data_IF_496787338767
#
_entry.id   IF_496787338767
#
_cell.length_a   1.000
_cell.length_b   1.000
_cell.length_c   1.000
_cell.angle_alpha   90.00
_cell.angle_beta   90.00
_cell.angle_gamma   90.00
#
_symmetry.space_group_name_H-M   'P 1'
#
loop_
_entity.id
_entity.type
_entity.pdbx_description
1 polymer ?
#
# COMPACT_ATOMS: atom_id res chain seq x y z
N UNK A 1 -9.13 7.63 -3.21
CA UNK A 1 -10.76 6.86 -2.72
C UNK A 1 -9.82 5.87 -1.93
N UNK A 2 -10.18 5.16 -0.98
CA UNK A 2 -9.73 3.42 0.13
C UNK A 2 -10.32 2.54 -1.11
N UNK A 3 -8.38 2.07 -1.76
CA UNK A 3 -9.04 0.93 -2.54
C UNK A 3 -8.88 -0.60 -1.35
N UNK A 4 -9.89 -0.75 -0.48
CA UNK A 4 -10.06 -1.38 0.31
C UNK A 4 -10.90 -3.27 -0.46
N UNK A 5 -10.66 -4.12 -0.28
CA UNK A 5 -11.16 -5.34 -0.15
C UNK A 5 -12.75 -5.39 0.26
N UNK A 6 -12.95 -4.86 1.55
CA UNK A 6 -14.16 -4.04 1.63
C UNK A 6 -15.12 -3.46 0.57
N UNK A 7 -14.49 -2.30 0.28
CA UNK A 7 -15.33 -1.49 -1.22
C UNK A 7 -15.60 -2.41 -2.09
N UNK A 8 -14.00 -3.27 -2.55
CA UNK A 8 -14.67 -4.31 -4.07
C UNK A 8 -15.86 -5.09 -3.56
N UNK A 9 -15.58 -5.57 -2.68
CA UNK A 9 -16.91 -6.71 -2.45
C UNK A 9 -18.49 -5.71 -1.82
N UNK A 10 -18.36 -4.73 -1.52
CA UNK A 10 -19.23 -3.55 -1.65
C UNK A 10 -20.23 -3.56 -2.81
N UNK A 11 -19.12 -2.72 -4.04
CA UNK A 11 -19.44 -2.20 -4.96
C UNK A 11 -20.24 -3.75 -5.67
N UNK A 12 -19.20 -5.02 -5.68
CA UNK A 12 -20.02 -6.54 -6.53
C UNK A 12 -21.20 -6.96 -5.84
N UNK A 13 -21.68 -6.54 -4.93
CA UNK A 13 -22.65 -6.65 -3.87
C UNK A 13 -23.70 -6.02 -4.20
N UNK A 14 -23.69 -4.95 -4.42
CA UNK A 14 -24.76 -3.70 -5.28
C UNK A 14 -24.81 -4.07 -6.13
N UNK A 15 -23.94 -4.41 -7.23
CA UNK A 15 -24.13 -4.65 -8.43
C UNK A 15 -24.59 -5.90 -9.09
N UNK A 16 -24.63 -7.07 -8.19
CA UNK A 16 -25.56 -8.26 -7.90
C UNK A 16 -27.11 -8.12 -7.35
N UNK A 17 -27.58 -7.29 -6.68
CA UNK A 17 -28.47 -6.67 -6.16
C UNK A 17 -29.06 -5.88 -7.51
N UNK A 18 -28.56 -5.08 -7.84
CA UNK A 18 -28.70 -4.50 -9.06
C UNK A 18 -29.58 -5.31 -10.30
N UNK A 19 -28.58 -6.52 -10.82
CA UNK A 19 -28.89 -6.94 -11.82
C UNK A 19 -30.12 -7.82 -11.55
N UNK A 20 -29.63 -8.54 -10.60
CA UNK A 20 -30.45 -10.10 -10.06
C UNK A 20 -31.79 -9.79 -8.88
N UNK A 21 -31.98 -8.68 -8.38
CA UNK A 21 -32.65 -8.23 -7.12
C UNK A 21 -32.57 -8.71 -5.78
N UNK A 22 -33.00 -8.44 -4.51
CA UNK A 22 -32.73 -8.82 -3.38
C UNK A 22 -31.92 -7.83 -3.05
N UNK A 23 -31.52 -8.35 -1.71
CA UNK A 23 -30.60 -7.13 -0.63
C UNK A 23 -29.11 -7.25 -0.85
N UNK A 24 -27.92 -6.45 -0.56
CA UNK A 24 -26.87 -6.32 -0.90
C UNK A 24 -26.31 -7.18 -0.08
N UNK A 25 -27.09 -7.19 1.26
CA UNK A 25 -26.58 -8.01 2.30
C UNK A 25 -26.53 -9.84 1.72
N UNK A 26 -27.44 -10.48 1.33
CA UNK A 26 -27.36 -11.44 0.66
C UNK A 26 -26.00 -11.68 -0.04
N UNK A 27 -25.70 -10.69 -0.46
CA UNK A 27 -24.65 -10.96 -2.06
C UNK A 27 -23.52 -10.81 -1.42
N UNK A 28 -23.36 -10.11 -0.32
CA UNK A 28 -21.80 -9.88 0.90
C UNK A 28 -21.36 -10.75 0.91
N UNK A 29 -21.50 -12.10 1.15
CA UNK A 29 -20.42 -12.46 1.34
C UNK A 29 -19.62 -13.52 -0.28
N UNK A 30 -20.33 -13.55 -0.99
CA UNK A 30 -20.02 -14.11 -2.27
C UNK A 30 -18.67 -13.05 -2.80
N UNK A 31 -19.51 -11.66 -2.43
CA UNK A 31 -18.67 -10.97 -3.07
C UNK A 31 -17.60 -10.38 -2.55
N UNK A 32 -17.36 -11.37 -1.22
CA UNK A 32 -16.09 -10.73 -0.22
C UNK A 32 -15.04 -12.28 -0.82
N UNK A 33 -15.59 -13.28 -1.56
CA UNK A 33 -14.60 -14.57 -1.95
C UNK A 33 -14.41 -14.00 -2.84
N UNK A 34 -15.11 -12.92 -4.06
CA UNK A 34 -14.55 -12.88 -5.09
C UNK A 34 -13.29 -11.66 -4.89
N UNK A 35 -13.35 -10.23 -4.04
CA UNK A 35 -13.23 -9.99 -4.03
C UNK A 35 -11.82 -9.94 -3.78
N UNK A 36 -11.50 -11.16 -2.34
CA UNK A 36 -10.42 -11.54 -2.07
C UNK A 36 -9.35 -12.64 -2.90
N UNK A 37 -10.53 -13.09 -4.02
CA UNK A 37 -9.70 -14.25 -5.22
C UNK A 37 -9.01 -13.00 -6.18
N UNK A 38 -9.87 -11.84 -6.18
CA UNK A 38 -8.98 -10.79 -7.49
C UNK A 38 -8.12 -10.12 -6.93
N UNK A 39 -7.66 -10.01 -5.49
CA UNK A 39 -6.49 -9.33 -4.98
C UNK A 39 -5.58 -10.43 -4.77
N UNK A 40 -5.89 -11.72 -4.01
CA UNK A 40 -4.72 -12.54 -4.25
C UNK A 40 -4.05 -12.74 -5.72
N UNK A 41 -4.89 -12.72 -6.60
CA UNK A 41 -4.51 -13.35 -8.16
C UNK A 41 -4.11 -11.51 -8.42
N UNK A 42 -4.20 -10.86 -8.13
CA UNK A 42 -3.31 -9.33 -9.02
C UNK A 42 -3.89 -8.72 -9.70
N UNK A 43 -5.08 -9.00 -9.82
CA UNK A 43 -6.18 -8.81 -11.04
C UNK A 43 -6.67 -7.01 -10.37
N UNK A 44 -7.03 -7.05 -8.44
CA UNK A 44 -6.90 -5.35 -8.13
C UNK A 44 -5.64 -5.24 -7.09
N UNK A 45 -4.43 -3.97 -8.19
CA UNK A 45 -3.76 -3.64 -7.11
C UNK A 45 -4.26 -3.04 -5.80
N UNK A 46 -4.03 -3.26 -4.95
CA UNK A 46 -4.21 -2.50 -3.42
C UNK A 46 -3.34 -1.19 -3.20
N UNK A 47 -3.49 -0.35 -2.88
CA UNK A 47 -2.94 1.24 -2.14
C UNK A 47 -2.67 0.74 -0.36
N UNK A 48 -1.27 1.62 -0.08
CA UNK A 48 -1.25 1.36 1.63
C UNK A 48 -1.29 3.21 1.23
N UNK A 49 -1.79 3.85 2.62
CA UNK A 49 -1.62 4.88 3.21
C UNK A 49 -0.31 4.61 3.93
N UNK A 50 0.77 5.54 3.55
CA UNK A 50 1.72 6.08 4.89
C UNK A 50 2.02 7.34 5.25
N UNK A 51 1.55 7.42 6.35
CA UNK A 51 1.78 8.66 7.31
C UNK A 51 3.15 9.02 7.70
N UNK A 52 3.99 10.21 7.36
CA UNK A 52 5.39 10.40 8.00
C UNK A 52 5.24 11.66 8.48
N UNK A 53 6.33 11.94 9.21
CA UNK A 53 6.32 13.89 9.79
C UNK A 53 7.34 14.67 9.04
N UNK A 54 6.71 15.72 8.76
CA UNK A 54 7.27 16.70 8.14
C UNK A 54 8.93 16.91 8.44
N UNK A 55 9.81 16.40 7.11
CA UNK A 55 10.62 16.72 7.46
C UNK A 55 11.23 17.77 7.77
N UNK A 56 12.26 17.89 8.78
CA UNK A 56 13.40 19.57 8.56
C UNK A 56 14.71 19.45 7.72
N UNK A 57 14.83 20.53 7.46
CA UNK A 57 16.69 20.53 6.99
C UNK A 57 17.97 19.58 7.36
N UNK A 58 17.66 19.28 8.74
CA UNK A 58 18.41 18.09 9.50
C UNK A 58 18.27 16.69 9.52
N UNK A 59 16.72 16.83 9.72
CA UNK A 59 15.79 15.28 9.60
C UNK A 59 14.89 15.10 8.40
N UNK A 60 15.47 14.76 7.35
CA UNK A 60 14.71 14.57 5.75
C UNK A 60 13.58 13.49 6.05
N UNK A 61 12.90 13.69 5.59
CA UNK A 61 11.47 12.46 5.23
C UNK A 61 11.62 12.09 4.01
N UNK A 62 11.64 11.47 3.42
CA UNK A 62 11.77 10.77 2.10
C UNK A 62 11.21 8.54 2.35
N UNK A 63 10.38 8.22 1.08
CA UNK A 63 9.89 7.37 0.59
C UNK A 63 10.37 6.76 -0.42
N UNK A 64 11.02 5.69 -0.90
CA UNK A 64 11.84 4.72 -2.19
C UNK A 64 11.42 3.19 -2.02
N UNK A 65 10.68 3.15 -3.41
CA UNK A 65 10.66 1.62 -3.50
C UNK A 65 11.59 1.04 -3.68
N UNK A 66 11.96 -0.33 -3.31
CA UNK A 66 13.16 -0.56 -3.62
C UNK A 66 13.06 -1.53 -5.09
N UNK A 67 14.14 -1.77 -6.16
CA UNK A 67 13.67 -2.32 -7.63
C UNK A 67 14.68 -3.43 -7.35
N UNK A 68 15.25 -3.30 -6.40
CA UNK A 68 16.87 -4.42 -6.88
C UNK A 68 18.09 -4.46 -6.54
N UNK A 69 18.93 -4.79 -6.44
CA UNK A 69 20.06 -4.78 -5.88
C UNK A 69 21.26 -3.80 -6.79
N UNK A 70 22.02 -3.31 -5.97
CA UNK A 70 22.94 -2.24 -6.51
C UNK A 70 24.03 -2.59 -5.92
N UNK A 71 25.39 -2.84 -6.47
CA UNK A 71 26.52 -2.75 -5.88
C UNK A 71 27.58 -2.11 -5.21
N UNK A 72 26.76 -0.56 -5.49
CA UNK A 72 27.51 0.68 -5.01
C UNK A 72 26.35 0.68 -3.65
N UNK A 73 25.29 0.60 -3.77
CA UNK A 73 23.94 1.33 -2.72
C UNK A 73 23.68 0.16 -1.90
N UNK A 74 23.40 -1.17 -2.37
CA UNK A 74 23.42 -2.18 -1.67
C UNK A 74 21.65 -2.64 -2.44
N UNK A 75 20.94 -1.90 -2.66
CA UNK A 75 19.74 -1.82 -3.32
C UNK A 75 19.69 -0.34 -4.07
N UNK A 76 18.76 -1.01 -5.55
CA UNK A 76 17.99 0.02 -6.51
C UNK A 76 16.77 0.82 -5.64
N UNK A 77 17.00 1.96 -5.68
CA UNK A 77 15.87 2.70 -5.15
C UNK A 77 15.15 3.89 -5.69
N UNK A 78 13.82 3.76 -6.40
CA UNK A 78 13.13 4.58 -7.00
C UNK A 78 12.11 5.81 -5.96
N UNK A 79 12.19 7.00 -5.77
CA UNK A 79 11.58 7.62 -4.59
C UNK A 79 10.56 8.16 -5.17
N UNK A 80 9.90 7.83 -4.55
CA UNK A 80 8.34 8.23 -4.59
C UNK A 80 7.73 9.48 -4.06
N UNK A 81 7.71 10.87 -4.93
CA UNK A 81 7.57 11.99 -4.81
C UNK A 81 6.37 12.37 -5.06
N UNK A 82 5.22 10.86 -4.96
CA UNK A 82 3.69 11.88 -4.96
C UNK A 82 3.28 11.61 -3.66
N UNK A 83 2.97 12.77 -3.00
CA UNK A 83 2.21 12.98 -1.55
C UNK A 83 1.58 14.03 -1.50
N UNK A 84 0.72 13.40 -0.53
CA UNK A 84 -0.03 14.77 -0.11
C UNK A 84 0.33 15.34 0.85
N UNK A 85 0.26 16.73 1.17
CA UNK A 85 0.84 17.25 2.81
C UNK A 85 -0.73 17.30 3.73
N UNK A 86 -0.62 16.96 4.78
CA UNK A 86 -1.72 16.65 5.61
C UNK A 86 -1.91 18.08 6.27
N UNK A 87 -1.64 19.03 5.51
CA UNK A 87 -1.88 20.21 6.26
C UNK A 87 -1.44 20.93 7.62
N UNK A 88 -0.94 20.55 8.11
CA UNK A 88 -0.46 20.77 9.88
C UNK A 88 0.71 20.02 10.13
N UNK A 89 1.60 18.63 9.22
CA UNK A 89 2.82 18.65 9.28
C UNK A 89 3.03 17.33 9.04
N UNK A 90 2.32 17.03 7.81
CA UNK A 90 2.92 15.58 7.99
C UNK A 90 2.77 15.37 5.98
N UNK A 91 3.59 14.17 5.26
CA UNK A 91 3.42 13.92 4.42
C UNK A 91 2.80 12.37 4.05
N UNK A 92 1.93 12.22 3.36
CA UNK A 92 0.77 11.11 3.08
C UNK A 92 1.41 10.53 1.64
N UNK A 93 2.36 9.21 1.59
CA UNK A 93 2.51 8.65 0.78
C UNK A 93 1.78 7.31 0.25
N UNK A 94 0.90 7.02 -1.14
CA UNK A 94 0.46 6.70 -1.40
C UNK A 94 0.98 5.53 -1.92
N UNK A 95 1.27 4.18 -1.20
CA UNK A 95 2.06 2.82 -1.75
C UNK A 95 1.46 2.04 -2.64
N UNK A 96 1.57 1.18 -3.59
CA UNK A 96 1.39 0.08 -3.87
C UNK A 96 2.59 -1.02 -3.33
N UNK A 97 2.07 -2.35 -3.64
CA UNK A 97 2.55 -3.44 -3.79
C UNK A 97 4.37 -3.55 -3.82
N UNK A 98 5.23 -3.79 -3.24
CA UNK A 98 6.22 -3.91 -2.94
C UNK A 98 6.86 -3.81 -1.34
N UNK A 99 8.42 -3.00 -1.47
CA UNK A 99 9.21 -2.95 -0.54
C UNK A 99 9.58 -1.69 -0.49
N UNK A 100 9.56 -0.91 0.44
CA UNK A 100 9.99 0.53 0.57
C UNK A 100 11.43 0.31 1.60
N UNK A 101 11.74 1.43 1.56
CA UNK A 101 12.96 2.19 2.16
C UNK A 101 12.25 3.46 2.82
N UNK A 102 12.21 3.60 4.05
CA UNK A 102 10.96 4.84 4.74
C UNK A 102 11.80 5.94 5.57
N UNK A 103 12.50 6.83 5.32
CA UNK A 103 13.32 7.75 6.29
C UNK A 103 12.01 9.00 6.59
N UNK A 104 11.97 8.83 8.08
CA UNK A 104 10.85 9.62 8.97
C UNK A 104 10.96 10.35 9.75
N UNK A 105 11.51 11.54 9.69
CA UNK A 105 12.36 12.63 10.55
C UNK A 105 13.69 12.14 10.87
N UNK A 106 14.94 11.45 9.99
CA UNK A 106 15.62 11.08 9.66
C UNK A 106 16.04 8.87 10.62
N UNK A 107 14.58 8.71 11.15
CA UNK A 107 14.81 7.43 11.61
C UNK A 107 14.23 6.88 10.13
N UNK A 108 15.16 5.69 9.85
CA UNK A 108 14.99 4.85 8.58
C UNK A 108 14.47 3.82 8.89
N UNK A 109 13.26 2.81 8.01
CA UNK A 109 13.06 1.45 8.58
C UNK A 109 12.72 1.20 6.99
N UNK A 110 12.80 0.15 7.15
CA UNK A 110 12.36 -0.54 6.15
C UNK A 110 10.19 -1.35 6.08
N UNK A 111 9.36 -1.24 4.97
CA UNK A 111 8.87 -1.60 5.16
C UNK A 111 7.73 -2.33 3.91
N UNK A 112 7.35 -3.46 4.07
CA UNK A 112 7.01 -4.21 2.81
C UNK A 112 5.28 -3.85 3.00
N UNK A 113 5.05 -3.53 1.76
CA UNK A 113 3.46 -3.45 1.16
C UNK A 113 2.86 -4.73 0.51
N UNK A 114 1.74 -4.95 1.33
CA UNK A 114 1.28 -6.28 0.53
C UNK A 114 -0.15 -6.39 0.67
N UNK A 115 -0.93 -6.34 -0.50
CA UNK A 115 -2.78 -6.38 -0.17
C UNK A 115 -2.74 -4.89 0.19
N UNK A 116 -2.19 -3.59 0.56
CA UNK A 116 -2.59 -2.32 0.49
C UNK A 116 -2.56 -2.56 2.66
N UNK A 117 -1.78 -3.21 3.42
CA UNK A 117 -1.33 -3.42 4.78
C UNK A 117 0.34 -3.81 4.17
N UNK A 118 0.51 -2.63 5.49
CA UNK A 118 2.22 -1.70 6.31
C UNK A 118 2.46 -3.08 6.86
N UNK A 119 3.67 -3.92 6.69
CA UNK A 119 4.52 -4.41 7.66
C UNK A 119 6.16 -4.12 8.17
N UNK A 120 6.22 -3.50 9.10
CA UNK A 120 7.94 -3.63 8.80
C UNK A 120 8.54 -4.71 8.98
N UNK A 121 10.21 -4.49 7.82
CA UNK A 121 10.52 -5.72 7.55
C UNK A 121 12.24 -5.41 8.25
N UNK A 122 12.83 -6.55 8.32
CA UNK A 122 14.18 -6.26 8.67
C UNK A 122 14.89 -6.46 7.06
N UNK A 123 16.04 -6.88 7.32
CA UNK A 123 17.43 -6.21 5.78
C UNK A 123 16.99 -7.99 5.51
N UNK A 124 17.42 -8.50 6.11
CA UNK A 124 16.94 -10.07 6.17
C UNK A 124 15.95 -10.50 4.94
N UNK A 125 14.87 -9.93 5.71
CA UNK A 125 13.52 -10.11 4.78
C UNK A 125 13.83 -9.32 3.55
N UNK A 126 14.55 -8.24 3.50
CA UNK A 126 13.99 -7.68 1.76
C UNK A 126 15.19 -8.36 0.96
N UNK A 127 15.82 -9.26 1.04
CA UNK A 127 16.88 -10.47 0.50
C UNK A 127 16.29 -11.14 0.13
N UNK A 128 14.95 -11.83 0.85
CA UNK A 128 13.69 -12.73 0.24
C UNK A 128 12.86 -12.17 -0.33
N UNK A 129 12.75 -11.18 -0.49
CA UNK A 129 11.02 -10.01 -1.20
C UNK A 129 12.11 -9.73 -2.68
N UNK A 130 13.39 -9.53 -3.12
CA UNK A 130 14.12 -8.42 -4.10
C UNK A 130 14.58 -9.96 -4.87
#
# INVERSE_FOLDING_TARGET
MKKSVMAIAWKMARHGAKKFGGKVKDYFSEALKLAWKAVKGGFVKMTAKLETKSGSRKHKTWVAKLTGKNSTYKYERSFVNDFEEDGFSGRIYTLDDGVYDVCDGGDRKYIKVTNGEIAKISETDIAVAL
#
